data_IF_285703786603
#
_entry.id   IF_285703786603
#
_cell.length_a   1.000
_cell.length_b   1.000
_cell.length_c   1.000
_cell.angle_alpha   90.00
_cell.angle_beta   90.00
_cell.angle_gamma   90.00
#
_symmetry.space_group_name_H-M   'P 1'
#
loop_
_entity.id
_entity.type
_entity.pdbx_description
1 polymer ?
#
# COMPACT_ATOMS: atom_id res chain seq x y z
N UNK A 1 15.07 4.92 8.94
CA UNK A 1 14.72 5.23 7.04
C UNK A 1 14.20 3.76 6.93
N UNK A 2 13.16 3.51 7.01
CA UNK A 2 12.80 2.28 6.41
C UNK A 2 13.28 1.78 4.92
N UNK A 3 13.58 0.38 5.08
CA UNK A 3 13.77 0.38 3.40
C UNK A 3 12.88 0.39 2.11
N UNK A 4 12.61 0.73 0.97
CA UNK A 4 11.73 0.65 0.15
C UNK A 4 11.17 -0.50 0.12
N UNK A 5 10.05 -0.84 0.31
CA UNK A 5 9.14 -2.12 -0.19
C UNK A 5 8.58 -1.59 -1.32
N UNK A 6 9.47 -2.40 -2.15
CA UNK A 6 9.09 -2.82 -3.98
C UNK A 6 8.41 -4.19 -4.15
N UNK A 7 7.74 -4.15 -5.37
CA UNK A 7 6.98 -5.26 -5.85
C UNK A 7 7.74 -6.62 -6.00
N UNK A 8 9.83 -5.99 -6.77
CA UNK A 8 10.65 -6.77 -6.40
C UNK A 8 10.25 -7.46 -4.88
N UNK A 9 10.71 -6.92 -3.63
CA UNK A 9 10.54 -7.68 -2.60
C UNK A 9 9.35 -8.71 -2.14
N UNK A 10 8.17 -8.14 -2.45
CA UNK A 10 6.77 -8.88 -2.65
C UNK A 10 6.82 -10.38 -3.55
N UNK A 11 7.61 -9.87 -4.57
CA UNK A 11 7.89 -10.89 -5.70
C UNK A 11 8.83 -12.38 -4.65
N UNK A 12 9.89 -11.80 -4.17
CA UNK A 12 10.76 -12.48 -3.47
C UNK A 12 9.97 -12.55 -2.57
N UNK A 13 9.63 -12.66 -1.48
CA UNK A 13 9.31 -12.92 -0.48
C UNK A 13 8.41 -14.16 -0.61
N UNK A 14 7.03 -14.00 -1.45
CA UNK A 14 5.70 -14.80 -2.29
C UNK A 14 6.66 -16.29 -2.28
N UNK A 15 7.82 -15.86 -3.41
CA UNK A 15 8.71 -17.12 -4.07
C UNK A 15 9.46 -17.97 -3.02
N UNK A 16 9.96 -16.90 -1.89
CA UNK A 16 10.08 -17.73 -0.79
C UNK A 16 9.43 -18.74 -0.07
N UNK A 17 8.40 -18.76 -0.08
CA UNK A 17 7.25 -19.35 0.59
C UNK A 17 6.61 -18.44 1.80
N UNK A 18 7.14 -17.20 1.70
CA UNK A 18 6.65 -16.39 2.60
C UNK A 18 5.07 -15.47 2.00
N UNK A 19 4.42 -15.51 3.10
CA UNK A 19 3.00 -14.72 2.98
C UNK A 19 2.64 -13.11 3.39
N UNK A 20 2.05 -12.79 2.73
CA UNK A 20 1.20 -11.65 2.84
C UNK A 20 0.31 -11.40 3.91
N UNK A 21 -0.04 -10.77 4.52
CA UNK A 21 -0.73 -11.12 6.12
C UNK A 21 -2.24 -10.15 5.90
N UNK A 22 -1.81 -8.73 5.17
CA UNK A 22 -2.88 -7.71 4.82
C UNK A 22 -2.43 -7.28 3.80
N UNK A 23 -3.62 -6.71 3.49
CA UNK A 23 -3.47 -5.69 2.38
C UNK A 23 -4.70 -4.26 2.54
N UNK A 24 -4.17 -2.93 2.29
CA UNK A 24 -5.67 -2.34 2.22
C UNK A 24 -4.58 -1.20 1.22
N UNK A 25 -5.99 -0.25 0.59
CA UNK A 25 -5.54 0.74 -0.40
C UNK A 25 -5.98 2.19 0.00
N UNK A 26 -5.44 3.27 -0.36
CA UNK A 26 -5.85 4.70 -0.16
C UNK A 26 -6.10 5.08 -1.00
N UNK A 27 -6.96 5.60 -1.68
CA UNK A 27 -7.36 6.75 -2.36
C UNK A 27 -7.20 8.00 -1.83
N UNK A 28 -6.12 8.58 -2.51
CA UNK A 28 -5.46 9.71 -2.54
C UNK A 28 -6.14 10.90 -3.96
N UNK A 29 -7.03 10.19 -4.46
CA UNK A 29 -7.65 11.04 -5.83
C UNK A 29 -7.80 12.32 -4.99
N UNK A 30 -7.64 13.27 -5.78
CA UNK A 30 -8.00 14.84 -5.46
C UNK A 30 -7.66 15.55 -7.12
N UNK A 31 -9.23 16.40 -7.01
CA UNK A 31 -9.25 17.52 -8.41
C UNK A 31 -9.10 16.51 -9.80
N UNK A 32 -10.02 15.73 -9.90
CA UNK A 32 -10.16 14.57 -10.76
C UNK A 32 -8.87 13.99 -11.32
N UNK A 33 -7.58 13.73 -10.60
CA UNK A 33 -6.22 13.20 -10.80
C UNK A 33 -6.55 12.00 -10.34
N UNK A 34 -7.06 10.97 -10.64
CA UNK A 34 -7.14 9.65 -9.76
C UNK A 34 -5.69 9.19 -9.30
N UNK A 35 -5.76 8.62 -8.01
CA UNK A 35 -4.50 8.17 -7.26
C UNK A 35 -4.90 7.18 -6.14
N UNK A 36 -4.04 5.94 -6.35
CA UNK A 36 -4.33 4.82 -5.65
C UNK A 36 -3.40 3.99 -4.64
N UNK A 37 -2.41 4.30 -3.56
CA UNK A 37 -1.89 3.48 -3.36
C UNK A 37 -2.25 2.34 -2.24
N UNK A 38 -1.21 1.16 -2.31
CA UNK A 38 -1.67 0.32 -1.92
C UNK A 38 -0.28 0.35 -0.58
N UNK A 39 -0.87 -0.77 1.10
CA UNK A 39 -0.06 -0.53 1.89
C UNK A 39 -0.25 -2.30 1.54
N UNK A 40 0.79 -3.13 2.43
CA UNK A 40 0.99 -4.41 2.56
C UNK A 40 1.79 -4.49 3.86
N UNK A 41 1.37 -5.52 4.44
CA UNK A 41 2.00 -6.21 5.84
C UNK A 41 2.42 -7.76 5.38
N UNK A 42 3.16 -8.15 5.90
CA UNK A 42 4.04 -9.30 5.62
C UNK A 42 4.86 -10.55 6.70
N UNK A 43 4.88 -11.38 6.83
CA UNK A 43 5.46 -11.90 7.95
C UNK A 43 6.53 -11.79 7.88
N UNK A 44 7.75 -11.67 6.49
CA UNK A 44 8.97 -11.88 6.76
C UNK A 44 9.36 -10.41 7.05
N UNK A 45 8.74 -9.19 7.30
CA UNK A 45 9.47 -7.76 7.67
C UNK A 45 8.98 -7.45 9.47
N UNK A 46 10.48 -7.80 9.72
CA UNK A 46 10.50 -7.82 11.50
C UNK A 46 9.31 -6.90 12.30
N UNK A 47 9.27 -5.89 11.81
CA UNK A 47 8.24 -4.89 12.28
C UNK A 47 6.74 -4.97 12.20
N UNK A 48 6.26 -5.98 11.45
CA UNK A 48 4.92 -6.28 11.30
C UNK A 48 3.88 -6.06 10.84
N UNK A 49 4.76 -4.34 10.08
CA UNK A 49 3.91 -2.63 10.06
C UNK A 49 3.07 -3.31 8.44
N UNK A 50 2.64 -2.33 8.01
CA UNK A 50 2.08 -2.16 7.15
C UNK A 50 3.20 -1.22 6.02
N UNK A 51 3.22 -1.44 5.13
CA UNK A 51 4.21 -0.68 4.42
C UNK A 51 3.87 -0.27 2.32
N UNK A 52 4.07 0.72 2.40
CA UNK A 52 3.18 1.28 1.08
C UNK A 52 4.07 0.57 -0.48
N UNK A 53 3.59 0.56 -1.00
CA UNK A 53 4.45 0.00 -1.95
C UNK A 53 4.86 1.24 -2.93
N UNK A 54 5.98 0.34 -2.72
CA UNK A 54 7.31 2.31 -3.66
C UNK A 54 8.01 1.45 -5.03
N UNK A 55 7.59 2.56 -5.70
CA UNK A 55 8.30 2.32 -7.27
C UNK A 55 9.54 2.00 -7.54
N UNK A 56 10.45 1.64 -8.09
CA UNK A 56 11.85 0.90 -8.70
C UNK A 56 12.95 2.08 -7.58
N UNK A 57 13.89 1.44 -6.91
CA UNK A 57 14.69 2.55 -6.11
C UNK A 57 13.61 3.26 -5.05
N UNK A 58 12.74 2.62 -4.41
CA UNK A 58 12.38 3.59 -3.71
C UNK A 58 12.08 5.29 -3.40
N UNK A 59 12.10 5.86 -4.97
CA UNK A 59 11.97 7.27 -5.00
C UNK A 59 10.54 7.95 -4.93
N UNK A 60 9.51 7.20 -5.18
CA UNK A 60 7.75 7.50 -4.84
C UNK A 60 7.51 6.37 -4.67
N UNK A 61 5.69 6.62 -4.11
CA UNK A 61 4.79 5.65 -3.73
C UNK A 61 3.98 5.48 -5.13
N UNK A 62 4.26 4.21 -5.47
CA UNK A 62 3.74 3.70 -6.60
C UNK A 62 1.92 4.08 -6.32
N UNK A 63 1.73 5.15 -7.87
CA UNK A 63 0.30 5.19 -7.51
C UNK A 63 -0.36 4.71 -8.37
N UNK A 64 -1.58 4.11 -8.75
CA UNK A 64 -1.97 3.96 -9.86
C UNK A 64 -3.35 4.08 -10.14
N UNK A 65 -3.85 4.85 -11.32
CA UNK A 65 -4.67 5.60 -12.12
C UNK A 65 -6.32 4.93 -11.59
N UNK A 66 -6.37 3.54 -11.91
CA UNK A 66 -7.56 2.61 -11.94
C UNK A 66 -7.23 2.11 -10.64
N UNK A 67 -8.30 1.71 -10.11
CA UNK A 67 -8.19 0.86 -8.66
C UNK A 67 -8.35 -0.32 -9.58
N UNK A 68 -8.72 -1.21 -10.28
CA UNK A 68 -8.95 -2.58 -11.10
C UNK A 68 -7.33 -3.00 -11.17
N UNK A 69 -6.29 -2.38 -11.75
CA UNK A 69 -5.24 -2.91 -11.79
C UNK A 69 -4.52 -2.93 -10.32
N UNK A 70 -4.71 -1.97 -9.56
CA UNK A 70 -4.65 -2.03 -8.48
C UNK A 70 -5.09 -3.36 -7.90
N UNK A 71 -6.17 -3.70 -7.86
CA UNK A 71 -6.75 -4.92 -7.65
C UNK A 71 -5.95 -6.30 -7.92
N UNK A 72 -5.81 -6.24 -9.21
CA UNK A 72 -5.20 -7.31 -10.19
C UNK A 72 -4.19 -7.33 -9.67
N UNK A 73 -3.11 -6.32 -9.67
CA UNK A 73 -1.68 -6.54 -8.67
C UNK A 73 -1.28 -7.21 -7.42
N UNK A 74 -2.31 -6.77 -6.59
CA UNK A 74 -2.40 -7.42 -5.27
C UNK A 74 -2.65 -8.76 -5.66
N UNK A 75 -4.02 -9.33 -6.44
CA UNK A 75 -3.92 -10.87 -6.11
C UNK A 75 -2.90 -11.33 -7.01
N UNK A 76 -2.03 -11.07 -7.93
CA UNK A 76 -0.93 -11.61 -8.74
C UNK A 76 0.21 -11.91 -7.70
N UNK A 77 0.26 -10.64 -6.85
CA UNK A 77 1.61 -10.94 -5.75
C UNK A 77 0.86 -11.89 -4.39
N UNK A 78 0.04 -13.01 -5.21
CA UNK A 78 -0.50 -14.04 -4.15
C UNK A 78 -1.46 -13.70 -2.77
N UNK A 79 -2.04 -12.47 -3.05
CA UNK A 79 -2.85 -12.11 -1.19
C UNK A 79 -4.27 -12.24 -2.01
N UNK A 80 -5.21 -13.54 -1.13
CA UNK A 80 -6.62 -14.02 -1.45
C UNK A 80 -7.33 -13.05 -0.29
N UNK A 81 -6.79 -12.19 0.71
CA UNK A 81 -7.52 -12.08 1.63
C UNK A 81 -8.11 -10.78 1.48
N UNK A 82 -9.03 -10.31 2.24
CA UNK A 82 -9.88 -8.75 2.21
C UNK A 82 -9.13 -7.37 2.18
N UNK A 83 -8.92 -6.73 0.77
CA UNK A 83 -8.64 -5.56 0.75
C UNK A 83 -9.93 -4.33 0.92
N UNK A 84 -9.53 -3.73 2.13
CA UNK A 84 -9.89 -2.63 1.99
C UNK A 84 -9.94 -1.27 1.69
N UNK A 85 -10.74 -0.51 1.10
CA UNK A 85 -10.43 0.70 0.61
C UNK A 85 -10.87 1.73 1.65
N UNK A 86 -9.69 2.47 1.94
CA UNK A 86 -10.06 4.59 2.88
C UNK A 86 -9.64 5.37 1.52
N UNK A 87 -10.47 6.38 2.08
CA UNK A 87 -9.70 8.01 1.59
C UNK A 87 -9.00 8.37 2.24
N UNK A 88 -7.94 9.36 2.05
CA UNK A 88 -7.06 10.04 2.19
C UNK A 88 -7.52 10.67 3.56
N UNK A 89 -6.57 10.77 4.80
CA UNK A 89 -7.48 10.94 6.06
C UNK A 89 -8.37 10.41 6.74
N UNK A 90 -8.95 9.37 6.58
CA UNK A 90 -10.33 8.60 6.83
C UNK A 90 -9.15 8.27 8.34
N UNK A 91 -10.32 8.31 9.32
CA UNK A 91 -9.68 8.31 10.92
C UNK A 91 -9.41 6.37 11.15
N UNK A 92 -9.73 5.31 10.47
CA UNK A 92 -9.65 4.28 10.69
C UNK A 92 -7.69 3.78 9.89
N UNK A 93 -7.48 4.84 9.21
CA UNK A 93 -6.18 4.76 8.51
C UNK A 93 -4.69 4.59 10.20
N UNK A 94 -5.46 5.31 11.19
CA UNK A 94 -4.21 5.67 12.31
C UNK A 94 -4.62 4.30 13.10
N UNK A 95 -4.86 3.02 12.70
CA UNK A 95 -5.76 1.88 13.44
C UNK A 95 -3.95 1.02 12.58
N UNK A 96 -4.00 1.57 11.65
CA UNK A 96 -2.67 0.45 10.84
C UNK A 96 -1.76 1.07 10.87
N UNK A 97 -0.69 0.51 12.24
CA UNK A 97 0.37 0.62 11.72
C UNK A 97 1.41 0.57 11.03
N UNK A 98 2.21 2.01 10.71
CA UNK A 98 2.85 1.89 9.44
C UNK A 98 2.09 2.86 8.15
N UNK A 99 0.98 3.08 8.03
CA UNK A 99 0.47 4.43 7.66
C UNK A 99 1.07 5.46 7.61
N UNK A 100 1.77 6.10 6.49
CA UNK A 100 2.13 7.43 6.26
C UNK A 100 1.20 8.62 6.72
N UNK A 101 1.80 9.57 7.29
CA UNK A 101 1.87 11.15 7.69
C UNK A 101 0.40 11.57 6.44
N UNK A 102 0.82 11.53 5.33
CA UNK A 102 0.05 12.19 4.31
C UNK A 102 -1.14 11.11 4.43
N UNK A 103 -0.82 10.07 4.14
CA UNK A 103 -2.87 9.61 4.14
C UNK A 103 -3.64 9.45 5.61
N UNK A 104 -3.13 9.88 7.05
CA UNK A 104 -3.30 10.51 7.80
C UNK A 104 -4.39 11.70 7.89
N UNK A 105 -3.42 12.49 7.10
CA UNK A 105 -4.27 13.87 6.70
C UNK A 105 -5.04 14.21 6.16
N UNK A 106 -6.33 14.76 6.22
CA UNK A 106 -7.35 15.13 4.60
C UNK A 106 -6.24 15.94 3.81
N UNK A 107 -6.70 16.07 2.45
CA UNK A 107 -5.82 16.48 1.35
C UNK A 107 -6.55 18.31 1.73
N UNK A 108 -5.77 19.26 2.31
CA UNK A 108 -6.18 20.87 2.65
C UNK A 108 -6.37 20.79 1.26
N UNK A 109 -7.84 21.47 0.83
CA UNK A 109 -8.69 22.48 -0.05
C UNK A 109 -7.54 23.38 0.02
N UNK A 110 -6.74 24.01 -1.48
CA UNK A 110 -6.22 25.23 -1.64
C UNK A 110 -6.47 26.20 -1.55
#
# INVERSE_FOLDING_TARGET
MSEPFELSDLRRGVREGKRILGAFIVDRSHDGRSAFVVYFRSDWVKSRRFQILRTFRGKADREYKHLNDLYLTIREMGYDGRVSIYRAGDKDLALYAGTLPVDLERPTEP
#
